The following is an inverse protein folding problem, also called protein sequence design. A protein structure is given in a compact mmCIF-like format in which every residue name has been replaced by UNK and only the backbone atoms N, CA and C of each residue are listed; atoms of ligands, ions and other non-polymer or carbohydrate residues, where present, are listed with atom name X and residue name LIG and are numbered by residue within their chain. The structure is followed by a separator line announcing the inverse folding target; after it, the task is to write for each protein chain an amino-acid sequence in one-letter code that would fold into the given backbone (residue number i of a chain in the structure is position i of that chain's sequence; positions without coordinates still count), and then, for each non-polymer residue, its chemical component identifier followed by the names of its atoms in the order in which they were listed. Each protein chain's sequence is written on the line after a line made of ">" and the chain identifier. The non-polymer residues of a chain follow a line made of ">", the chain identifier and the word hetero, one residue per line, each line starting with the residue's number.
data_IF_752121494038
#
_entry.id   IF_752121494038
#
_cell.length_a   1.000
_cell.length_b   1.000
_cell.length_c   1.000
_cell.angle_alpha   90.00
_cell.angle_beta   90.00
_cell.angle_gamma   90.00
#
_symmetry.space_group_name_H-M   'P 1'
#
loop_
_entity.id
_entity.type
_entity.pdbx_description
1 polymer ?
#
# COMPACT_ATOMS: atom_id res chain seq x y z
N UNK A 1 -11.29 10.63 -8.88
CA UNK A 1 -11.90 10.09 -8.16
C UNK A 1 -13.04 9.84 -7.95
N UNK A 2 -13.90 8.93 -7.60
CA UNK A 2 -15.38 8.81 -6.58
C UNK A 2 -15.54 7.41 -5.92
N UNK A 3 -14.38 6.96 -5.31
CA UNK A 3 -14.23 5.26 -5.09
C UNK A 3 -13.72 4.62 -6.05
N UNK A 4 -13.73 4.61 -7.60
CA UNK A 4 -13.47 4.26 -8.37
C UNK A 4 -11.93 4.08 -8.89
N UNK A 5 -10.98 2.80 -8.71
CA UNK A 5 -10.21 1.93 -8.53
C UNK A 5 -9.35 2.58 -9.89
N UNK A 6 -10.18 2.88 -11.13
CA UNK A 6 -9.51 3.14 -12.52
C UNK A 6 -8.89 4.52 -12.37
N UNK A 7 -9.34 5.74 -11.58
CA UNK A 7 -9.14 6.61 -11.15
C UNK A 7 -7.92 7.03 -10.53
N UNK A 8 -6.72 7.47 -10.71
CA UNK A 8 -5.67 7.95 -9.63
C UNK A 8 -6.06 10.00 -8.84
N UNK A 9 -5.55 10.15 -7.76
CA UNK A 9 -5.49 11.43 -7.26
C UNK A 9 -3.96 11.84 -7.22
N UNK A 10 -3.55 12.62 -6.83
CA UNK A 10 -2.10 13.20 -6.29
C UNK A 10 -1.52 12.57 -5.28
N UNK A 11 -2.66 11.98 -4.40
CA UNK A 11 -2.01 10.99 -3.16
C UNK A 11 -1.40 10.09 -3.84
N UNK A 12 -2.15 9.18 -4.39
CA UNK A 12 -1.60 8.16 -5.60
C UNK A 12 -0.67 8.23 -5.99
N UNK A 13 0.02 8.48 -6.82
CA UNK A 13 1.35 8.82 -7.18
C UNK A 13 2.31 9.10 -6.44
N UNK A 14 2.36 10.20 -5.01
CA UNK A 14 3.34 10.04 -4.06
C UNK A 14 3.07 8.56 -3.63
N UNK A 15 2.13 7.97 -3.00
CA UNK A 15 2.82 6.46 -2.73
C UNK A 15 3.35 5.87 -3.27
N UNK A 16 3.06 5.85 -4.82
CA UNK A 16 3.62 4.63 -5.90
C UNK A 16 5.07 5.64 -5.87
N UNK A 17 5.28 6.78 -6.02
CA UNK A 17 6.76 7.03 -5.80
C UNK A 17 8.10 6.32 -4.87
N UNK A 18 7.03 6.37 -3.44
CA UNK A 18 7.77 6.24 -2.54
C UNK A 18 7.80 4.76 -2.73
N UNK A 19 6.73 4.08 -2.69
CA UNK A 19 6.89 2.63 -2.74
C UNK A 19 7.72 2.17 -4.00
N UNK A 20 8.15 2.56 -5.27
CA UNK A 20 8.60 2.16 -6.16
C UNK A 20 10.30 2.64 -5.72
N UNK A 21 10.36 3.52 -4.82
CA UNK A 21 11.94 3.97 -4.12
C UNK A 21 12.50 2.93 -3.38
N UNK A 22 11.46 2.29 -2.20
CA UNK A 22 11.44 1.82 -1.07
C UNK A 22 11.37 0.14 -1.19
N UNK A 23 10.58 -0.07 -2.29
CA UNK A 23 10.12 -1.82 -2.82
C UNK A 23 10.33 -2.02 -4.04
N UNK A 24 11.58 -1.56 -4.58
CA UNK A 24 11.41 -1.89 -6.44
C UNK A 24 11.23 -3.53 -6.63
N UNK A 25 10.36 -3.20 -7.69
CA UNK A 25 9.54 -4.33 -8.07
C UNK A 25 8.09 -4.66 -7.58
N UNK A 26 7.63 -4.09 -6.59
CA UNK A 26 6.61 -4.34 -5.99
C UNK A 26 5.75 -2.83 -6.49
N UNK A 27 4.59 -3.75 -7.43
CA UNK A 27 3.52 -2.73 -7.46
C UNK A 27 2.37 -2.25 -6.73
N UNK A 28 2.40 -0.89 -6.49
CA UNK A 28 1.11 -0.76 -6.04
C UNK A 28 -0.43 -0.85 -6.38
N UNK A 29 -1.39 -1.33 -5.84
CA UNK A 29 -2.65 -1.85 -6.74
C UNK A 29 -4.00 -1.17 -5.92
N UNK A 30 -4.21 -0.57 -6.90
CA UNK A 30 -5.67 -0.16 -6.14
C UNK A 30 -6.86 -0.90 -5.84
N UNK A 31 -7.62 -0.78 -4.85
CA UNK A 31 -8.81 -1.74 -4.51
C UNK A 31 -10.21 -0.95 -4.34
N UNK A 32 -11.34 -1.47 -5.09
CA UNK A 32 -12.33 -1.14 -4.28
C UNK A 32 -12.77 -1.04 -2.88
N UNK A 33 -13.40 0.02 -2.74
CA UNK A 33 -13.82 -0.14 -1.40
C UNK A 33 -14.12 -1.35 -0.56
N UNK A 34 -15.08 -2.24 -0.53
CA UNK A 34 -15.52 -3.08 -0.07
C UNK A 34 -14.89 -4.12 -0.04
N UNK A 35 -13.40 -4.63 -1.21
CA UNK A 35 -12.35 -5.26 -1.24
C UNK A 35 -11.07 -4.57 -0.23
N UNK A 36 -10.55 -3.43 0.15
CA UNK A 36 -10.25 -2.79 0.66
C UNK A 36 -10.43 -3.22 2.26
N UNK A 37 -11.75 -2.92 2.70
CA UNK A 37 -12.47 -2.72 3.75
C UNK A 37 -12.09 -4.30 4.28
N UNK A 38 -12.43 -5.28 3.25
CA UNK A 38 -12.53 -6.40 3.38
C UNK A 38 -11.54 -6.95 4.19
N UNK A 39 -10.06 -6.29 3.99
CA UNK A 39 -8.63 -6.95 4.02
C UNK A 39 -8.13 -5.85 5.40
N UNK A 40 -8.52 -4.75 5.40
CA UNK A 40 -8.81 -3.93 6.54
C UNK A 40 -8.95 -4.63 8.06
N UNK A 41 -10.15 -5.45 7.80
CA UNK A 41 -10.79 -6.27 9.17
C UNK A 41 -9.94 -7.70 9.62
N UNK A 42 -9.13 -7.56 8.49
CA UNK A 42 -8.01 -9.04 8.69
C UNK A 42 -7.04 -8.30 8.97
N UNK A 43 -6.74 -6.96 9.23
CA UNK A 43 -5.25 -6.72 9.21
C UNK A 43 -4.43 -6.79 10.58
N UNK A 44 -3.20 -7.13 10.79
CA UNK A 44 -2.66 -6.97 12.37
C UNK A 44 -3.05 -5.81 12.89
N UNK A 45 -2.52 -4.75 12.30
CA UNK A 45 -2.76 -3.53 12.71
C UNK A 45 -2.97 -2.24 12.05
N UNK A 46 -3.52 -1.28 12.79
CA UNK A 46 -3.90 -0.22 12.10
C UNK A 46 -3.43 0.90 12.49
N UNK A 47 -3.13 1.90 11.75
CA UNK A 47 -2.04 2.84 12.58
C UNK A 47 -3.15 4.24 11.71
N UNK A 48 -4.06 4.83 12.48
CA UNK A 48 -4.47 6.13 11.72
C UNK A 48 -3.83 7.29 12.11
N UNK A 49 -3.69 8.04 10.83
CA UNK A 49 -2.45 8.92 10.50
C UNK A 49 -3.47 10.37 10.81
N UNK A 50 -3.05 11.69 10.57
CA UNK A 50 -3.79 12.71 10.57
C UNK A 50 -3.72 13.27 8.72
N UNK A 51 -3.70 12.07 7.82
CA UNK A 51 -3.31 12.50 6.44
C UNK A 51 -5.23 13.11 6.35
N UNK A 52 -5.04 13.97 5.61
CA UNK A 52 -6.58 14.41 5.18
C UNK A 52 -6.96 14.37 3.84
N UNK A 53 -6.18 13.70 3.33
CA UNK A 53 -6.43 13.58 1.82
C UNK A 53 -7.91 12.43 1.44
N UNK A 54 -8.54 12.27 1.20
CA UNK A 54 -9.11 10.98 0.86
C UNK A 54 -9.00 10.38 -0.25
N UNK A 55 -9.34 8.93 0.04
CA UNK A 55 -8.75 7.75 -0.50
C UNK A 55 -7.05 7.49 -0.16
N UNK A 56 -6.41 8.40 0.52
CA UNK A 56 -4.86 8.07 0.95
C UNK A 56 -4.59 6.69 1.79
N UNK A 57 -5.47 5.88 2.11
CA UNK A 57 -5.15 4.38 2.60
C UNK A 57 -4.58 3.78 1.85
N UNK A 58 -3.21 2.85 2.36
CA UNK A 58 -2.31 2.00 2.13
C UNK A 58 -2.48 0.50 3.40
N UNK A 59 -2.39 -0.30 2.26
CA UNK A 59 -2.09 -1.95 3.17
C UNK A 59 -0.74 -2.22 2.83
N UNK A 60 -0.36 -2.68 4.03
CA UNK A 60 1.03 -2.91 3.67
C UNK A 60 1.30 -4.21 4.35
N UNK A 61 1.92 -5.59 3.23
CA UNK A 61 2.04 -6.47 3.46
C UNK A 61 3.40 -6.88 4.12
N UNK A 62 4.00 -7.35 5.28
CA UNK A 62 5.12 -7.58 6.03
C UNK A 62 5.96 -8.82 4.86
N UNK A 63 7.10 -8.28 4.03
CA UNK A 63 7.89 -9.47 3.62
C UNK A 63 8.73 -10.44 4.43
N UNK A 64 9.44 -10.99 3.77
CA UNK A 64 10.77 -11.90 4.94
C UNK A 64 12.02 -11.17 4.78
N UNK A 65 12.65 -10.79 6.02
CA UNK A 65 14.00 -10.37 5.76
C UNK A 65 14.81 -11.76 6.06
N UNK A 66 15.43 -11.88 5.26
CA UNK A 66 16.65 -12.78 5.10
C UNK A 66 17.89 -12.94 6.03
N UNK A 67 18.46 -13.50 6.43
CA UNK A 67 19.48 -14.10 6.97
C UNK A 67 20.59 -13.39 6.07
N UNK A 68 21.78 -12.60 6.14
CA UNK A 68 23.18 -11.83 5.33
C UNK A 68 23.75 -13.48 4.78
N UNK A 69 23.87 -14.44 5.30
CA UNK A 69 24.16 -15.47 4.95
C UNK A 69 23.53 -16.37 3.78
N UNK A 70 22.52 -16.16 4.01
CA UNK A 70 21.26 -16.63 2.66
C UNK A 70 20.97 -16.20 1.36
N UNK A 71 22.02 -14.73 1.13
CA UNK A 71 21.78 -14.09 0.03
C UNK A 71 22.56 -14.90 -1.16
N UNK A 72 21.86 -16.00 -1.80
CA UNK A 72 22.55 -16.35 -2.79
C UNK A 72 22.37 -15.13 -4.07
N UNK A 73 23.83 -14.95 -4.63
CA UNK A 73 24.56 -14.55 -5.49
C UNK A 73 22.99 -13.85 -6.84
#
# INVERSE_FOLDING_TARGET
>A
VKGDPSLADPVHDEIEAICAKRAPGRKVVALAGADFYARVKSAHAIVATSEPRLYANIIIRKGVIYPPETRKP
#
